data_IF_982798871604
#
_entry.id   IF_982798871604
#
_cell.length_a   1.000
_cell.length_b   1.000
_cell.length_c   1.000
_cell.angle_alpha   90.00
_cell.angle_beta   90.00
_cell.angle_gamma   90.00
#
_symmetry.space_group_name_H-M   'P 1'
#
loop_
_entity.id
_entity.type
_entity.pdbx_description
1 polymer ?
#
# COMPACT_ATOMS: atom_id res chain seq x y z
N UNK A 1 -14.19 -15.65 5.76
CA UNK A 1 -12.92 -14.43 5.91
C UNK A 1 -13.33 -13.63 6.58
N UNK A 2 -14.33 -13.11 6.33
CA UNK A 2 -15.07 -12.00 7.59
C UNK A 2 -15.05 -12.21 9.10
N UNK A 3 -15.44 -13.14 9.31
CA UNK A 3 -15.62 -13.60 11.36
C UNK A 3 -14.25 -14.00 11.16
N UNK A 4 -13.18 -13.82 10.39
CA UNK A 4 -11.67 -13.60 11.28
C UNK A 4 -11.66 -12.46 11.28
N UNK A 5 -12.23 -11.39 11.17
CA UNK A 5 -12.45 -9.74 11.24
C UNK A 5 -13.87 -9.78 12.65
N UNK A 6 -14.72 -9.87 12.05
CA UNK A 6 -16.04 -9.28 12.44
C UNK A 6 -16.85 -10.28 13.52
N UNK A 7 -16.54 -11.46 13.85
CA UNK A 7 -17.30 -12.38 14.44
C UNK A 7 -17.10 -11.65 16.14
N UNK A 8 -18.04 -11.52 16.53
CA UNK A 8 -17.99 -11.02 17.66
C UNK A 8 -18.88 -12.20 18.96
N UNK A 9 -18.44 -13.48 19.04
CA UNK A 9 -19.05 -14.36 20.07
C UNK A 9 -17.92 -14.92 21.31
N UNK A 10 -18.07 -14.15 21.97
CA UNK A 10 -17.63 -14.36 23.48
C UNK A 10 -17.17 -15.48 23.78
N UNK A 11 -16.19 -16.40 23.87
CA UNK A 11 -15.68 -17.27 24.21
C UNK A 11 -16.23 -18.67 22.96
N UNK A 12 -15.80 -18.33 21.89
CA UNK A 12 -16.64 -19.20 20.77
C UNK A 12 -15.50 -18.88 19.77
N UNK A 13 -15.70 -17.33 19.04
CA UNK A 13 -15.27 -16.78 17.88
C UNK A 13 -15.21 -15.35 17.95
N UNK A 14 -14.23 -14.66 18.33
CA UNK A 14 -14.06 -13.25 18.42
C UNK A 14 -13.20 -12.93 17.01
N UNK A 15 -13.63 -11.75 16.04
CA UNK A 15 -13.01 -11.15 15.09
C UNK A 15 -12.16 -10.41 15.64
N UNK A 16 -10.73 -9.75 14.64
CA UNK A 16 -9.63 -9.32 15.12
C UNK A 16 -9.95 -7.73 15.77
N UNK A 17 -11.30 -7.36 14.63
CA UNK A 17 -11.67 -6.36 14.54
C UNK A 17 -13.38 -5.72 14.91
N UNK A 18 -13.65 -6.72 15.66
CA UNK A 18 -15.21 -7.16 15.69
C UNK A 18 -16.06 -5.90 15.31
N UNK A 19 -15.57 -4.45 16.26
CA UNK A 19 -15.90 -3.37 16.39
C UNK A 19 -15.86 -2.09 15.54
N UNK A 20 -15.72 -3.05 14.12
CA UNK A 20 -15.88 -1.95 12.92
C UNK A 20 -16.43 -2.24 12.55
N UNK A 21 -16.99 -1.37 11.33
CA UNK A 21 -17.55 -0.75 10.37
C UNK A 21 -17.52 -1.12 9.35
N UNK A 22 -18.33 -2.38 8.40
CA UNK A 22 -17.60 -2.93 7.15
C UNK A 22 -18.79 -3.11 5.85
N UNK A 23 -17.83 -2.20 4.84
CA UNK A 23 -17.99 -2.45 3.74
C UNK A 23 -18.31 -3.35 2.72
N UNK A 24 -19.08 -4.30 1.99
CA UNK A 24 -19.18 -5.74 1.35
C UNK A 24 -19.44 -5.53 0.02
N UNK A 25 -18.42 -5.78 -0.76
CA UNK A 25 -18.33 -5.88 -2.30
C UNK A 25 -18.14 -7.00 -2.53
N UNK A 26 -18.90 -7.45 -3.65
CA UNK A 26 -19.11 -8.43 -4.37
C UNK A 26 -18.33 -8.51 -5.86
N UNK A 27 -17.31 -8.62 -5.82
CA UNK A 27 -16.58 -8.59 -7.34
C UNK A 27 -16.56 -9.84 -8.40
N UNK A 28 -16.89 -11.22 -7.45
CA UNK A 28 -16.27 -11.82 -8.23
C UNK A 28 -17.83 -12.82 -8.63
N UNK A 29 -17.80 -13.38 -9.92
CA UNK A 29 -18.89 -14.71 -10.04
C UNK A 29 -18.29 -15.94 -10.28
N UNK A 30 -18.76 -16.54 -9.03
CA UNK A 30 -18.17 -17.82 -8.87
C UNK A 30 -17.85 -18.70 -9.74
N UNK A 31 -19.09 -18.81 -10.79
CA UNK A 31 -19.67 -19.95 -12.13
C UNK A 31 -18.52 -19.58 -13.15
N UNK A 32 -17.51 -18.65 -13.07
CA UNK A 32 -16.80 -18.27 -14.18
C UNK A 32 -15.57 -17.47 -13.65
N UNK A 33 -14.19 -17.62 -14.31
CA UNK A 33 -13.34 -16.58 -14.37
C UNK A 33 -13.26 -15.94 -15.65
N UNK A 34 -13.00 -14.42 -15.35
CA UNK A 34 -12.74 -13.56 -16.39
C UNK A 34 -12.54 -12.00 -15.84
N UNK A 35 -11.52 -11.84 -17.20
CA UNK A 35 -11.31 -10.21 -16.54
C UNK A 35 -11.91 -9.23 -16.58
N UNK A 36 -13.26 -9.41 -16.60
CA UNK A 36 -14.61 -8.38 -16.33
C UNK A 36 -14.54 -8.39 -14.66
N UNK A 37 -13.96 -9.30 -13.73
CA UNK A 37 -14.21 -9.65 -12.70
C UNK A 37 -12.45 -8.48 -11.91
N UNK A 38 -11.91 -8.60 -12.68
CA UNK A 38 -10.68 -7.39 -12.32
C UNK A 38 -11.47 -5.94 -11.95
N UNK A 39 -11.69 -5.37 -13.19
CA UNK A 39 -12.81 -4.48 -13.58
C UNK A 39 -13.95 -3.79 -12.42
N UNK A 40 -14.67 -5.08 -12.06
CA UNK A 40 -15.48 -4.87 -10.53
C UNK A 40 -14.47 -4.82 -9.73
N UNK A 41 -13.47 -5.43 -9.29
CA UNK A 41 -12.63 -5.35 -8.40
C UNK A 41 -12.17 -3.87 -8.20
N UNK A 42 -11.29 -3.02 -8.91
CA UNK A 42 -11.54 -2.07 -9.11
C UNK A 42 -12.71 -0.79 -8.83
N UNK A 43 -13.85 -1.08 -9.48
CA UNK A 43 -14.94 -0.46 -8.84
C UNK A 43 -15.41 -0.92 -7.50
N UNK A 44 -15.10 -1.63 -6.95
CA UNK A 44 -15.41 -2.04 -5.74
C UNK A 44 -14.31 -1.54 -4.61
N UNK A 45 -12.77 -0.96 -5.35
CA UNK A 45 -12.04 -0.45 -4.34
C UNK A 45 -12.79 1.45 -4.57
N UNK A 46 -13.13 1.56 -5.49
CA UNK A 46 -13.62 3.10 -6.16
C UNK A 46 -14.64 3.55 -5.30
N UNK A 47 -15.71 2.19 -4.69
CA UNK A 47 -16.83 2.27 -4.11
C UNK A 47 -16.42 2.25 -2.41
N UNK A 48 -15.71 1.77 -2.43
CA UNK A 48 -14.73 1.87 -0.71
C UNK A 48 -14.02 3.25 -0.36
N UNK A 49 -13.55 3.63 -1.19
CA UNK A 49 -12.93 5.03 -0.87
C UNK A 49 -14.12 6.24 -1.26
N UNK A 50 -14.87 5.91 -1.60
CA UNK A 50 -16.16 7.11 -1.93
C UNK A 50 -16.88 6.91 -0.38
N UNK A 51 -16.90 5.86 0.11
CA UNK A 51 -17.76 5.75 1.30
C UNK A 51 -16.76 5.63 2.49
N UNK A 52 -15.34 6.06 2.30
CA UNK A 52 -14.64 6.57 3.73
C UNK A 52 -14.14 5.21 3.91
N UNK A 53 -13.86 4.09 3.80
CA UNK A 53 -13.25 2.79 4.27
C UNK A 53 -11.83 3.21 4.23
N UNK A 54 -11.24 2.76 5.44
CA UNK A 54 -9.75 3.31 5.86
C UNK A 54 -8.84 2.01 5.11
N UNK A 55 -9.26 0.42 5.16
CA UNK A 55 -8.44 -0.76 5.14
C UNK A 55 -9.56 -1.18 4.15
N UNK A 56 -9.00 -1.81 3.00
CA UNK A 56 -9.77 -2.46 1.87
C UNK A 56 -8.43 -4.06 2.38
N UNK A 57 -9.22 -5.20 2.44
CA UNK A 57 -9.02 -6.43 2.64
C UNK A 57 -9.49 -7.47 1.59
N UNK A 58 -8.50 -8.15 0.84
CA UNK A 58 -9.05 -8.89 -0.54
C UNK A 58 -8.42 -10.34 -0.30
N UNK A 59 -8.86 -11.09 -0.55
CA UNK A 59 -8.66 -12.79 0.08
C UNK A 59 -9.11 -13.60 -1.57
N UNK A 60 -8.48 -12.77 -2.39
CA UNK A 60 -8.97 -12.89 -4.22
C UNK A 60 -7.61 -12.64 -4.79
N UNK A 61 -7.40 -13.43 -5.98
CA UNK A 61 -6.75 -12.64 -6.93
C UNK A 61 -6.65 -13.32 -8.14
N UNK A 62 -5.63 -12.55 -8.94
CA UNK A 62 -5.76 -13.13 -10.53
C UNK A 62 -4.43 -13.85 -11.04
N UNK A 63 -4.51 -14.69 -11.87
CA UNK A 63 -3.47 -14.99 -13.17
C UNK A 63 -3.56 -15.86 -13.71
N UNK A 64 -4.75 -16.17 -14.28
CA UNK A 64 -5.12 -16.86 -15.43
C UNK A 64 -4.98 -16.06 -17.32
N UNK A 65 -4.98 -15.34 -16.89
CA UNK A 65 -4.43 -14.78 -18.40
C UNK A 65 -3.36 -13.64 -17.71
N UNK A 66 -2.20 -13.43 -17.20
CA UNK A 66 -1.32 -13.19 -16.41
C UNK A 66 0.13 -14.33 -16.95
N UNK A 67 1.02 -13.89 -17.33
CA UNK A 67 2.69 -14.41 -16.91
C UNK A 67 3.30 -14.34 -15.51
N UNK A 68 4.18 -14.21 -14.94
CA UNK A 68 5.00 -14.25 -13.89
C UNK A 68 5.52 -12.97 -14.53
N UNK A 69 6.08 -12.85 -15.91
CA UNK A 69 6.78 -11.44 -15.73
C UNK A 69 6.12 -10.24 -15.80
N UNK A 70 4.28 -10.34 -15.30
CA UNK A 70 3.00 -9.39 -15.56
C UNK A 70 2.93 -9.22 -13.76
N UNK A 71 3.80 -9.62 -13.28
CA UNK A 71 3.69 -10.10 -11.58
C UNK A 71 4.84 -8.30 -11.34
N UNK A 72 4.90 -7.69 -11.71
CA UNK A 72 5.91 -6.56 -11.64
C UNK A 72 5.15 -5.27 -10.84
N UNK A 73 4.43 -4.93 -10.43
CA UNK A 73 3.98 -4.27 -9.82
C UNK A 73 2.76 -3.26 -10.75
N UNK A 74 2.86 -3.36 -12.61
CA UNK A 74 2.45 -2.36 -12.99
C UNK A 74 1.49 -2.53 -13.79
N UNK A 75 1.68 -3.80 -14.51
CA UNK A 75 0.89 -4.43 -15.49
C UNK A 75 -0.28 -4.95 -14.98
N UNK A 76 -0.76 -5.42 -13.96
CA UNK A 76 -1.88 -6.18 -13.58
C UNK A 76 -2.47 -4.97 -13.65
N UNK A 77 -4.52 -4.83 -14.18
CA UNK A 77 -5.48 -3.91 -13.66
C UNK A 77 -5.54 -3.74 -11.97
N UNK A 78 -5.90 -4.82 -11.29
CA UNK A 78 -6.38 -5.04 -10.10
C UNK A 78 -4.98 -4.23 -9.20
N UNK A 79 -3.44 -4.51 -9.47
CA UNK A 79 -2.14 -3.81 -8.84
C UNK A 79 -2.21 -2.82 -8.88
N UNK A 80 -2.45 -1.68 -10.16
CA UNK A 80 -2.57 -0.60 -10.46
C UNK A 80 -3.44 0.26 -9.54
N UNK A 81 -4.81 -0.77 -9.41
CA UNK A 81 -6.03 -0.26 -8.83
C UNK A 81 -5.75 -0.32 -7.55
N UNK A 82 -5.26 -1.03 -6.75
CA UNK A 82 -4.65 -1.18 -5.41
C UNK A 82 -3.43 0.38 -5.22
N UNK A 83 -2.78 0.09 -5.92
CA UNK A 83 -1.95 1.13 -5.30
C UNK A 83 -2.45 2.91 -6.23
N UNK A 84 -3.08 2.89 -6.34
CA UNK A 84 -4.21 4.70 -6.20
C UNK A 84 -4.72 4.37 -4.98
N UNK A 85 -5.52 2.89 -4.83
CA UNK A 85 -6.45 3.04 -3.70
C UNK A 85 -4.87 3.19 -2.55
N UNK A 86 -4.38 2.87 -2.16
CA UNK A 86 -3.35 3.01 -1.70
C UNK A 86 -2.43 4.73 -0.91
N UNK A 87 -2.52 4.97 -2.71
CA UNK A 87 -2.49 6.43 -2.63
C UNK A 87 -3.22 7.75 -2.47
N UNK A 88 -4.69 6.91 -1.95
CA UNK A 88 -5.54 7.62 -1.37
C UNK A 88 -6.02 7.60 -0.56
N UNK A 89 -5.23 7.19 0.52
CA UNK A 89 -5.01 7.06 1.53
C UNK A 89 -5.33 5.56 2.32
N UNK A 90 -5.78 4.88 1.36
CA UNK A 90 -6.54 3.50 1.81
C UNK A 90 -5.28 2.09 2.35
N UNK A 91 -5.50 1.45 3.59
CA UNK A 91 -4.49 0.47 4.14
C UNK A 91 -4.64 -0.87 3.35
N UNK A 92 -4.67 -1.21 2.12
CA UNK A 92 -4.36 -2.31 1.34
C UNK A 92 -3.96 -3.53 1.28
N UNK A 93 -4.90 -4.93 1.73
CA UNK A 93 -4.51 -5.46 2.33
C UNK A 93 -4.33 -6.72 1.64
N UNK A 94 -3.87 -7.84 0.68
CA UNK A 94 -3.98 -8.97 -0.23
C UNK A 94 -3.63 -9.94 0.08
N UNK A 95 -4.21 -11.30 0.03
CA UNK A 95 -3.50 -12.85 0.07
C UNK A 95 -2.68 -12.92 -1.20
N UNK A 96 -1.49 -13.21 -0.48
CA UNK A 96 -0.42 -13.79 -1.36
C UNK A 96 -0.87 -14.48 -2.57
N UNK A 97 -1.39 -15.49 -2.49
CA UNK A 97 -1.83 -16.89 -3.19
C UNK A 97 -1.87 -18.11 -2.63
N UNK A 98 -2.17 -19.07 -3.60
CA UNK A 98 -2.14 -20.60 -2.58
C UNK A 98 -1.59 -21.29 -3.72
N UNK A 99 -0.95 -20.89 -4.31
CA UNK A 99 0.06 -21.79 -5.78
C UNK A 99 1.67 -22.18 -5.41
N UNK A 100 1.52 -21.85 -3.98
CA UNK A 100 3.26 -22.35 -3.45
C UNK A 100 3.42 -23.87 -4.05
N UNK A 101 2.64 -24.33 -4.35
CA UNK A 101 3.40 -26.05 -4.64
C UNK A 101 2.38 -26.30 -5.92
N UNK A 102 2.45 -25.34 -6.54
CA UNK A 102 1.67 -25.61 -7.91
C UNK A 102 2.92 -25.11 -8.99
N UNK A 103 2.43 -25.14 -10.02
CA UNK A 103 3.63 -24.87 -11.63
C UNK A 103 3.63 -23.07 -11.59
N UNK A 104 2.64 -22.44 -11.01
CA UNK A 104 2.84 -20.99 -11.08
C UNK A 104 3.36 -20.58 -10.03
N UNK A 105 4.05 -20.92 -8.43
CA UNK A 105 4.32 -20.57 -7.22
C UNK A 105 4.30 -19.61 -6.64
N UNK A 106 4.27 -18.72 -7.66
CA UNK A 106 4.77 -17.39 -6.83
C UNK A 106 3.51 -16.62 -6.47
N UNK A 107 3.66 -15.14 -6.27
CA UNK A 107 2.42 -14.68 -5.77
C UNK A 107 1.69 -14.21 -7.17
N UNK A 108 0.22 -13.63 -6.76
CA UNK A 108 -1.12 -13.43 -7.60
C UNK A 108 -0.94 -11.82 -7.76
N UNK A 109 -2.11 -11.33 -8.64
CA UNK A 109 -2.08 -10.19 -8.67
C UNK A 109 -3.36 -10.00 -7.77
N UNK A 110 -3.40 -8.80 -6.96
CA UNK A 110 -2.94 -7.54 -6.56
C UNK A 110 -1.74 -7.78 -5.85
N UNK A 111 -1.02 -9.05 -5.20
CA UNK A 111 -0.57 -9.16 -4.36
C UNK A 111 0.84 -8.67 -4.53
N UNK A 112 1.33 -8.33 -5.52
CA UNK A 112 2.49 -7.85 -6.19
C UNK A 112 2.58 -6.31 -6.18
N UNK A 113 1.18 -5.68 -5.72
CA UNK A 113 1.57 -4.20 -5.86
C UNK A 113 2.67 -3.25 -5.35
N UNK A 114 3.08 -2.38 -5.11
CA UNK A 114 3.98 -1.61 -4.54
C UNK A 114 3.77 -0.95 -2.98
N UNK A 115 2.62 -0.63 -3.14
CA UNK A 115 1.80 -0.23 -1.25
C UNK A 115 0.67 -1.46 -0.80
N UNK A 116 0.88 -2.53 -1.48
CA UNK A 116 0.34 -3.46 -0.99
C UNK A 116 0.75 -3.94 0.39
N UNK A 117 -0.44 -4.16 1.64
CA UNK A 117 0.47 -5.62 2.36
C UNK A 117 -0.01 -7.13 1.63
N UNK A 118 1.12 -7.19 1.36
CA UNK A 118 0.37 -8.76 0.68
C UNK A 118 0.71 -9.88 1.91
N UNK A 119 -0.06 -10.89 2.22
CA UNK A 119 -0.04 -12.07 3.53
C UNK A 119 -0.02 -13.31 2.61
N UNK A 120 1.61 -13.57 3.28
CA UNK A 120 1.34 -15.28 3.59
C UNK A 120 1.18 -15.89 4.55
N UNK A 121 0.64 -17.63 4.53
CA UNK A 121 -0.06 -18.27 5.43
C UNK A 121 1.35 -19.52 6.31
N UNK A 122 0.97 -19.26 7.66
CA UNK A 122 1.86 -19.86 7.96
C UNK A 122 0.85 -20.54 9.10
N UNK A 123 1.38 -22.55 9.81
CA UNK A 123 0.50 -22.72 10.38
C UNK A 123 0.48 -22.65 11.93
N UNK A 124 0.06 -23.37 12.66
CA UNK A 124 0.35 -22.93 13.94
C UNK A 124 1.77 -22.49 14.92
N UNK A 125 2.54 -23.37 14.58
CA UNK A 125 4.16 -23.40 14.43
C UNK A 125 4.54 -22.84 14.23
N UNK A 126 4.17 -21.63 13.37
CA UNK A 126 5.01 -20.45 12.37
C UNK A 126 5.84 -21.00 11.19
N UNK A 127 5.57 -21.95 10.72
CA UNK A 127 5.70 -22.65 9.55
C UNK A 127 5.29 -22.01 8.55
N UNK A 128 6.09 -21.62 7.11
CA UNK A 128 5.01 -21.56 6.21
C UNK A 128 4.31 -22.65 5.30
N UNK A 129 3.10 -22.59 5.23
CA UNK A 129 2.43 -23.66 4.49
C UNK A 129 3.03 -23.80 2.97
N UNK A 130 2.97 -25.21 2.93
CA UNK A 130 3.58 -25.53 1.24
C UNK A 130 2.43 -24.97 0.27
N UNK A 131 1.36 -24.45 0.74
CA UNK A 131 0.30 -23.82 -0.35
C UNK A 131 0.63 -22.55 -0.77
N UNK A 132 1.28 -21.29 0.77
CA UNK A 132 1.67 -19.80 0.17
C UNK A 132 2.54 -19.95 -0.93
N UNK A 133 1.80 -18.99 -1.43
CA UNK A 133 2.61 -18.26 -2.45
C UNK A 133 3.69 -17.65 -1.93
N UNK A 134 4.93 -17.32 -2.74
CA UNK A 134 6.62 -16.96 -2.81
C UNK A 134 6.32 -15.95 -3.73
N UNK A 135 7.50 -15.03 -2.74
CA UNK A 135 7.88 -14.10 -4.14
C UNK A 135 9.22 -14.30 -4.79
N UNK A 136 10.39 -13.86 -5.35
CA UNK A 136 9.70 -12.25 -5.51
C UNK A 136 8.76 -12.45 -6.49
N UNK A 137 8.73 -10.54 -6.52
CA UNK A 137 7.84 -10.36 -8.08
C UNK A 137 8.86 -10.20 -9.12
N UNK A 138 8.06 -10.02 -10.47
CA UNK A 138 8.64 -10.02 -11.87
C UNK A 138 10.35 -8.88 -11.67
N UNK A 139 10.38 -7.84 -11.04
CA UNK A 139 10.78 -6.60 -10.79
C UNK A 139 12.01 -7.07 -9.65
N UNK A 140 11.26 -8.14 -9.07
CA UNK A 140 12.42 -8.60 -7.52
C UNK A 140 12.11 -7.86 -6.30
N UNK A 141 10.78 -7.01 -5.91
CA UNK A 141 10.48 -7.18 -5.12
C UNK A 141 10.13 -8.57 -4.11
N UNK A 142 10.53 -8.32 -2.13
CA UNK A 142 10.72 -9.33 -1.38
C UNK A 142 8.87 -8.99 -1.30
N UNK A 143 8.14 -10.51 -1.76
CA UNK A 143 7.11 -11.08 -1.21
C UNK A 143 6.98 -12.27 -0.52
N UNK A 144 6.07 -12.29 0.26
CA UNK A 144 4.59 -11.50 0.81
C UNK A 144 5.48 -10.65 1.65
N UNK A 145 4.67 -9.19 1.95
CA UNK A 145 5.53 -8.02 2.89
C UNK A 145 5.31 -9.06 4.35
N UNK A 146 4.35 -9.55 4.70
CA UNK A 146 4.18 -10.36 6.22
C UNK A 146 3.89 -11.88 5.50
N UNK A 147 3.28 -12.91 6.84
CA UNK A 147 2.44 -14.00 7.47
C UNK A 147 1.59 -13.67 8.30
N UNK A 148 0.76 -14.51 8.47
CA UNK A 148 0.17 -14.63 9.10
C UNK A 148 -0.74 -16.15 9.72
N UNK A 149 -1.59 -16.55 10.59
CA UNK A 149 -1.90 -17.85 10.18
C UNK A 149 -2.71 -18.51 9.56
N UNK A 150 -2.68 -18.59 8.42
CA UNK A 150 -3.60 -19.36 7.30
C UNK A 150 -4.08 -20.67 7.48
N UNK A 151 -2.91 -21.88 7.99
CA UNK A 151 -3.86 -23.01 8.19
C UNK A 151 -4.84 -23.46 9.43
N UNK A 152 -5.56 -24.35 9.27
CA UNK A 152 -6.66 -24.62 10.46
C UNK A 152 -6.84 -23.13 10.76
N UNK A 153 -7.10 -22.16 10.43
CA UNK A 153 -7.71 -20.80 10.76
C UNK A 153 -9.20 -21.27 11.31
N UNK A 154 -9.81 -20.87 12.28
CA UNK A 154 -11.07 -21.02 12.88
C UNK A 154 -12.05 -19.89 12.32
N UNK A 155 -13.28 -19.61 11.32
CA UNK A 155 -13.70 -19.32 11.37
C UNK A 155 -15.19 -19.47 10.95
N UNK A 156 -16.10 -19.11 10.97
CA UNK A 156 -17.62 -19.47 10.70
C UNK A 156 -18.05 -20.50 9.27
N UNK A 157 -18.17 -21.71 9.94
CA UNK A 157 -18.52 -22.39 8.72
C UNK A 157 -19.68 -21.93 7.73
N UNK A 158 -18.77 -22.05 6.03
CA UNK A 158 -19.66 -21.25 4.78
C UNK A 158 -21.41 -21.96 4.74
N UNK A 159 -21.44 -23.44 5.25
CA UNK A 159 -22.47 -23.92 5.09
C UNK A 159 -23.56 -24.19 5.98
N UNK A 160 -22.69 -23.41 7.16
CA UNK A 160 -23.87 -23.15 8.82
C UNK A 160 -23.74 -22.09 8.92
N UNK A 161 -24.96 -21.67 9.82
CA UNK A 161 -24.99 -20.60 10.25
C UNK A 161 -25.16 -20.48 11.90
N UNK A 162 -24.66 -21.73 12.32
CA UNK A 162 -24.41 -21.91 13.86
C UNK A 162 -22.89 -22.91 13.95
N UNK A 163 -22.11 -22.94 13.34
CA UNK A 163 -20.98 -24.15 12.96
C UNK A 163 -19.98 -22.87 12.63
N UNK A 164 -18.94 -23.47 13.54
CA UNK A 164 -17.42 -23.23 13.13
C UNK A 164 -16.97 -24.38 12.54
N UNK A 165 -15.93 -23.78 11.74
CA UNK A 165 -14.63 -24.58 11.23
C UNK A 165 -13.08 -23.68 11.18
N UNK A 166 -12.61 -25.49 10.60
CA UNK A 166 -10.81 -24.69 10.21
C UNK A 166 -11.16 -24.73 8.72
N UNK A 167 -10.35 -23.63 8.36
CA UNK A 167 -10.13 -23.42 6.64
C UNK A 167 -8.73 -23.13 6.81
N UNK A 168 -8.09 -23.41 5.69
CA UNK A 168 -6.79 -22.74 5.43
C UNK A 168 -6.71 -22.14 3.85
N UNK A 169 -5.57 -21.38 3.60
CA UNK A 169 -5.31 -20.53 2.74
C UNK A 169 -4.92 -19.04 2.93
N UNK A 170 -4.03 -18.36 2.72
CA UNK A 170 -3.35 -17.35 2.22
C UNK A 170 -4.92 -15.96 2.44
N UNK A 171 -6.34 -16.52 2.21
CA UNK A 171 -7.42 -16.11 2.41
C UNK A 171 -7.78 -15.87 3.43
N UNK A 172 -7.29 -16.94 4.95
CA UNK A 172 -7.49 -16.55 5.77
C UNK A 172 -6.28 -15.85 6.73
N UNK A 173 -5.36 -15.80 6.25
CA UNK A 173 -3.94 -15.28 7.09
C UNK A 173 -4.51 -13.64 6.64
N UNK A 174 -4.50 -13.13 4.92
CA UNK A 174 -5.02 -11.64 4.85
C UNK A 174 -5.79 -10.97 5.90
N UNK A 175 -7.31 -11.35 6.27
CA UNK A 175 -7.67 -10.26 6.89
C UNK A 175 -7.67 -10.36 8.08
N UNK A 176 -6.32 -11.25 9.12
CA UNK A 176 -6.29 -11.19 10.31
C UNK A 176 -5.46 -10.12 10.34
N UNK A 177 -4.40 -9.68 9.10
CA UNK A 177 -3.81 -8.67 8.74
C UNK A 177 -4.49 -7.44 8.80
N UNK A 178 -5.16 -7.62 8.19
CA UNK A 178 -6.54 -6.25 7.86
C UNK A 178 -6.68 -5.94 9.17
N UNK A 179 -7.28 -6.80 9.71
CA UNK A 179 -7.81 -6.49 11.22
C UNK A 179 -6.97 -5.82 12.29
N UNK A 180 -5.70 -6.10 12.18
CA UNK A 180 -4.62 -5.70 13.08
C UNK A 180 -4.27 -4.22 12.36
N UNK A 181 -4.54 -3.47 10.90
CA UNK A 181 -4.44 -2.71 10.27
C UNK A 181 -5.51 -2.00 10.83
N UNK A 182 -6.59 -1.90 10.88
CA UNK A 182 -8.22 -1.25 11.68
C UNK A 182 -7.50 -0.96 12.93
N UNK A 183 -7.07 -1.65 13.96
CA UNK A 183 -6.84 -1.33 15.21
C UNK A 183 -5.66 -0.10 15.11
N UNK A 184 -4.74 -0.93 13.94
CA UNK A 184 -3.43 0.47 14.25
C UNK A 184 -4.34 2.07 14.12
N UNK A 185 -5.01 1.82 13.10
CA UNK A 185 -5.56 3.20 12.59
C UNK A 185 -6.42 3.95 13.56
N UNK A 186 -7.45 2.82 14.37
CA UNK A 186 -7.72 3.13 15.67
C UNK A 186 -6.85 4.41 16.66
N UNK A 187 -5.55 3.26 16.47
CA UNK A 187 -4.93 3.63 17.68
C UNK A 187 -3.90 5.02 17.66
N UNK A 188 -3.80 4.83 16.37
CA UNK A 188 -3.01 6.34 15.56
C UNK A 188 -3.74 6.74 14.38
N UNK A 189 -5.09 7.68 14.82
CA UNK A 189 -5.92 7.86 13.69
C UNK A 189 -5.39 8.91 12.63
N UNK A 190 -3.83 9.52 13.20
CA UNK A 190 -3.61 11.10 12.20
C UNK A 190 -2.34 10.08 11.37
N UNK A 191 -2.00 8.41 10.98
CA UNK A 191 -1.20 7.93 10.60
C UNK A 191 -1.57 7.56 9.10
N UNK A 192 -1.10 7.51 8.48
CA UNK A 192 -1.02 7.19 6.49
C UNK A 192 -1.01 5.99 6.45
N UNK A 193 -2.08 5.26 5.14
CA UNK A 193 -1.52 3.54 5.10
C UNK A 193 -0.41 3.32 5.21
N UNK A 194 0.84 4.27 4.44
CA UNK A 194 2.05 3.80 4.26
C UNK A 194 2.92 3.71 5.86
N UNK A 195 2.21 4.52 7.20
CA UNK A 195 3.21 4.46 8.16
C UNK A 195 2.19 3.08 8.54
N UNK A 196 1.10 3.06 8.86
CA UNK A 196 0.57 1.27 9.30
C UNK A 196 1.31 0.05 8.29
N UNK A 197 1.59 0.42 7.12
CA UNK A 197 2.42 -0.57 6.32
C UNK A 197 3.67 -1.20 7.10
N UNK A 198 4.39 0.62 7.42
CA UNK A 198 5.81 0.39 7.72
C UNK A 198 6.18 -0.31 9.00
N UNK A 199 4.80 -0.14 10.32
CA UNK A 199 4.78 -0.41 11.51
C UNK A 199 4.50 -2.31 11.46
N UNK A 200 3.59 -2.21 10.31
CA UNK A 200 3.23 -3.90 9.93
C UNK A 200 4.81 -4.81 10.01
N UNK A 201 5.86 -3.91 8.98
CA UNK A 201 6.87 -4.38 8.30
C UNK A 201 8.00 -4.68 9.45
N UNK A 202 7.69 -3.33 10.05
CA UNK A 202 8.77 -3.15 10.87
C UNK A 202 9.28 -3.88 12.43
N UNK A 203 8.25 -4.12 12.24
CA UNK A 203 7.43 -5.07 13.86
C UNK A 203 7.50 -6.55 13.73
N UNK A 204 7.11 -7.19 12.50
CA UNK A 204 7.07 -8.46 12.36
C UNK A 204 8.69 -9.51 12.54
N UNK A 205 8.28 -10.73 12.55
CA UNK A 205 8.99 -11.24 13.42
C UNK A 205 10.70 -11.41 12.77
N UNK A 206 10.79 -11.12 11.27
CA UNK A 206 12.14 -10.95 10.39
C UNK A 206 12.34 -10.01 9.96
N UNK A 207 12.07 -8.77 10.55
CA UNK A 207 12.14 -7.78 10.50
C UNK A 207 13.38 -7.45 9.42
N UNK A 208 14.26 -7.54 10.09
CA UNK A 208 15.30 -7.27 9.77
C UNK A 208 16.59 -8.60 8.80
N UNK A 209 15.57 -9.23 8.10
CA UNK A 209 16.18 -10.86 7.48
C UNK A 209 14.91 -11.31 6.77
N UNK A 210 14.22 -10.06 5.98
CA UNK A 210 13.39 -10.60 5.39
C UNK A 210 13.77 -11.73 3.67
N UNK A 211 12.84 -12.49 3.67
CA UNK A 211 12.73 -13.34 2.31
C UNK A 211 11.81 -13.63 1.59
N UNK A 212 11.73 -14.74 0.51
CA UNK A 212 10.69 -14.59 -0.55
C UNK A 212 9.79 -16.05 -0.13
N UNK A 213 9.75 -16.56 1.40
CA UNK A 213 9.03 -17.47 1.91
C UNK A 213 8.06 -16.86 2.73
N UNK A 214 8.84 -15.77 4.17
CA UNK A 214 8.30 -15.37 4.86
C UNK A 214 7.77 -13.62 4.69
N UNK A 215 8.30 -13.02 3.76
CA UNK A 215 8.48 -11.89 3.63
C UNK A 215 9.46 -11.28 4.92
N UNK A 216 8.75 -10.20 5.76
CA UNK A 216 9.32 -9.81 6.82
C UNK A 216 9.24 -10.37 8.25
N UNK A 217 8.50 -11.91 8.14
CA UNK A 217 8.49 -12.53 8.63
C UNK A 217 6.30 -12.43 9.29
N UNK A 218 6.46 -12.91 10.39
CA UNK A 218 5.15 -12.91 11.20
C UNK A 218 4.46 -11.95 11.41
N UNK A 219 3.49 -11.33 11.58
CA UNK A 219 2.88 -10.60 11.63
C UNK A 219 2.82 -10.06 13.50
N UNK A 220 3.19 -9.34 14.59
CA UNK A 220 3.27 -9.00 15.71
C UNK A 220 1.95 -7.63 15.69
N UNK A 221 1.26 -7.97 16.36
CA UNK A 221 0.20 -7.07 16.21
C UNK A 221 0.27 -5.87 17.11
N UNK A 222 0.73 -6.64 18.76
CA UNK A 222 0.79 -5.79 19.91
C UNK A 222 1.92 -4.68 19.51
N UNK A 223 3.36 -4.99 18.70
CA UNK A 223 4.72 -4.36 18.40
C UNK A 223 4.23 -3.25 17.36
N UNK A 224 3.06 -4.14 16.51
CA UNK A 224 2.87 -3.35 15.27
C UNK A 224 1.64 -1.49 15.90
N UNK A 225 0.63 -1.60 17.17
CA UNK A 225 0.15 -0.88 17.66
C UNK A 225 0.74 0.03 18.51
N UNK A 226 2.11 0.09 19.21
CA UNK A 226 3.10 0.36 19.92
C UNK A 226 4.11 0.47 18.88
N UNK A 227 4.21 0.58 17.58
CA UNK A 227 5.17 0.94 17.28
C UNK A 227 5.16 2.56 16.67
N UNK A 228 6.21 3.18 16.87
CA UNK A 228 6.43 4.91 16.62
C UNK A 228 7.52 4.95 15.39
N UNK A 229 6.19 5.34 14.48
CA UNK A 229 6.85 5.73 13.49
C UNK A 229 8.52 6.42 13.56
N UNK A 230 9.75 6.45 13.46
CA UNK A 230 10.43 6.90 13.67
C UNK A 230 10.15 8.16 12.57
N UNK A 231 9.53 9.08 13.35
CA UNK A 231 9.18 10.74 12.63
C UNK A 231 10.85 11.19 13.05
N UNK A 232 11.55 11.82 11.86
CA UNK A 232 13.28 12.16 11.96
C UNK A 232 12.42 13.52 12.40
N UNK A 233 11.20 13.68 13.53
CA UNK A 233 10.33 14.65 13.86
C UNK A 233 10.16 14.73 15.09
N UNK A 234 10.87 15.43 16.22
CA UNK A 234 10.82 16.20 17.88
C UNK A 234 12.10 15.32 18.73
N UNK A 235 13.02 15.00 18.48
CA UNK A 235 13.78 15.68 19.34
C UNK A 235 14.50 16.91 19.51
N UNK A 236 14.86 18.30 20.32
CA UNK A 236 14.62 19.03 20.36
C UNK A 236 16.53 19.10 20.54
N UNK A 237 17.40 18.37 19.93
CA UNK A 237 18.48 18.51 18.98
C UNK A 237 18.30 18.13 17.61
N UNK A 238 17.60 19.29 16.69
CA UNK A 238 17.50 19.58 15.56
C UNK A 238 19.32 19.29 15.03
N UNK A 239 18.71 18.12 13.55
CA UNK A 239 19.22 18.18 12.70
C UNK A 239 18.88 19.12 11.96
N UNK A 240 19.37 19.83 11.18
CA UNK A 240 18.49 21.13 10.92
C UNK A 240 17.58 20.38 9.25
N UNK A 241 16.53 20.51 9.14
CA UNK A 241 15.25 20.25 8.11
C UNK A 241 16.10 20.76 6.80
N UNK A 242 16.70 20.33 6.53
CA UNK A 242 17.69 21.29 5.17
C UNK A 242 15.77 22.09 4.38
N UNK A 243 14.67 21.69 3.91
CA UNK A 243 14.06 22.45 3.68
C UNK A 243 12.55 21.39 3.87
N UNK A 244 11.26 22.22 3.98
CA UNK A 244 10.20 21.45 4.75
C UNK A 244 9.02 21.73 4.00
N UNK A 245 9.04 22.45 2.50
CA UNK A 245 7.59 22.89 1.92
C UNK A 245 7.83 22.88 0.92
N UNK A 246 7.07 21.99 -0.15
CA UNK A 246 7.23 22.75 -1.69
C UNK A 246 5.25 22.66 -1.80
N UNK A 247 5.21 24.05 -1.97
CA UNK A 247 3.55 24.40 -2.32
C UNK A 247 3.79 24.59 -4.21
N UNK A 248 2.57 24.80 -4.91
CA UNK A 248 2.55 24.47 -6.04
C UNK A 248 0.94 24.94 -5.79
N UNK A 249 0.89 26.16 -6.62
CA UNK A 249 -0.54 26.83 -6.86
C UNK A 249 -0.65 27.64 -8.07
N UNK A 250 -1.78 28.05 -8.85
CA UNK A 250 -2.94 27.40 -8.51
C UNK A 250 -2.75 25.36 -9.06
N UNK A 251 -3.62 24.59 -8.18
CA UNK A 251 -3.22 23.60 -9.06
C UNK A 251 -4.80 22.69 -9.47
N UNK A 252 -5.66 22.64 -10.05
CA UNK A 252 -4.70 23.03 -11.67
C UNK A 252 -4.32 24.03 -12.00
N UNK A 253 -3.42 24.52 -13.40
CA UNK A 253 -3.52 25.94 -13.49
C UNK A 253 -3.33 25.38 -14.93
N UNK A 254 -3.68 27.74 -15.36
CA UNK A 254 -3.29 27.93 -16.64
C UNK A 254 -3.22 29.34 -16.26
N UNK A 255 -2.21 30.15 -17.15
CA UNK A 255 -1.13 29.39 -18.04
C UNK A 255 0.15 29.30 -17.04
N UNK A 256 0.29 29.71 -16.04
CA UNK A 256 1.46 29.96 -15.01
C UNK A 256 1.03 29.07 -13.46
N UNK A 257 2.30 28.75 -13.11
CA UNK A 257 2.12 27.47 -11.55
C UNK A 257 3.18 28.74 -11.11
N UNK A 258 2.70 29.37 -9.83
CA UNK A 258 3.71 29.47 -8.68
C UNK A 258 3.81 28.16 -7.62
N UNK A 259 5.39 28.13 -7.58
CA UNK A 259 6.28 27.13 -6.65
C UNK A 259 6.59 27.73 -5.51
N UNK A 260 6.66 27.73 -4.63
CA UNK A 260 7.46 27.93 -3.39
C UNK A 260 8.04 26.93 -2.62
N UNK A 261 9.01 26.78 -2.36
CA UNK A 261 10.09 26.28 -1.46
C UNK A 261 10.19 26.82 -0.21
N UNK A 262 10.41 26.45 1.06
CA UNK A 262 11.12 26.43 2.18
C UNK A 262 12.37 26.35 2.24
N UNK A 263 12.96 26.66 2.79
CA UNK A 263 14.83 26.57 3.09
C UNK A 263 15.53 26.50 3.98
N UNK A 264 15.84 26.19 4.79
CA UNK A 264 16.16 25.93 6.79
C UNK A 264 17.36 26.66 6.75
N UNK A 265 18.69 25.84 5.44
CA UNK A 265 20.37 26.11 5.60
C UNK A 265 20.46 26.67 3.96
N UNK A 266 21.39 27.37 3.72
CA UNK A 266 22.38 27.79 2.32
C UNK A 266 23.14 26.30 1.82
N UNK A 267 22.10 25.92 0.94
CA UNK A 267 22.26 25.22 0.03
C UNK A 267 22.05 25.26 -1.60
N UNK A 268 22.50 24.24 -1.98
CA UNK A 268 22.83 23.84 -3.60
C UNK A 268 21.12 23.42 -4.06
N UNK A 269 20.06 24.13 -4.53
CA UNK A 269 18.60 23.78 -4.40
C UNK A 269 18.79 23.57 -6.22
N UNK A 270 17.94 22.80 -6.59
CA UNK A 270 17.64 22.44 -8.09
C UNK A 270 16.28 22.00 -7.97
N UNK A 271 15.55 22.59 -8.94
CA UNK A 271 14.30 22.21 -9.53
C UNK A 271 13.67 22.42 -10.27
N UNK A 272 13.11 20.67 -10.72
CA UNK A 272 13.41 19.97 -11.60
C UNK A 272 12.08 20.16 -12.17
N UNK A 273 11.77 19.85 -13.48
CA UNK A 273 10.29 19.60 -14.11
C UNK A 273 10.16 18.39 -15.05
N UNK A 274 9.17 17.45 -14.73
CA UNK A 274 9.16 16.16 -15.19
C UNK A 274 8.01 15.97 -15.95
N UNK A 275 7.30 14.94 -17.47
CA UNK A 275 6.45 14.68 -17.98
C UNK A 275 5.67 13.77 -16.80
N UNK A 276 4.45 13.32 -17.00
CA UNK A 276 3.72 12.12 -16.29
C UNK A 276 4.98 10.58 -16.67
N UNK A 277 5.42 10.48 -17.89
CA UNK A 277 6.45 9.18 -17.94
C UNK A 277 7.37 9.86 -17.63
N UNK A 278 7.90 10.66 -16.87
CA UNK A 278 9.46 10.68 -15.91
C UNK A 278 10.00 11.44 -17.26
N UNK A 279 9.72 12.10 -18.12
CA UNK A 279 10.60 12.61 -19.22
C UNK A 279 11.01 13.87 -18.61
N UNK A 280 12.10 13.91 -18.41
CA UNK A 280 12.98 15.28 -17.91
C UNK A 280 12.26 16.84 -18.93
N UNK A 281 11.95 17.91 -18.32
CA UNK A 281 11.25 18.83 -19.39
C UNK A 281 12.16 20.03 -19.31
N UNK A 282 12.73 20.39 -17.66
CA UNK A 282 13.32 21.67 -17.78
C UNK A 282 13.95 21.89 -16.35
N UNK A 283 14.92 22.69 -16.64
CA UNK A 283 14.76 22.98 -14.76
C UNK A 283 14.70 24.25 -14.59
N UNK A 284 14.15 24.79 -13.59
CA UNK A 284 13.48 26.31 -13.29
C UNK A 284 14.19 26.77 -12.16
N UNK A 285 15.06 26.16 -11.77
CA UNK A 285 15.70 26.57 -10.50
C UNK A 285 16.97 25.82 -9.82
N UNK A 286 18.23 26.43 -10.09
CA UNK A 286 19.42 25.47 -10.35
C UNK A 286 20.58 26.50 -8.93
N UNK A 287 20.15 26.99 -8.25
CA UNK A 287 21.05 28.00 -7.43
C UNK A 287 21.60 27.38 -6.08
N UNK A 288 22.40 28.54 -4.98
CA UNK A 288 22.40 28.38 -3.63
C UNK A 288 21.19 28.78 -3.31
N UNK A 289 20.46 28.58 -2.88
CA UNK A 289 19.08 29.28 -2.18
C UNK A 289 19.97 29.99 -0.87
N UNK A 290 19.74 31.24 -1.39
CA UNK A 290 20.00 32.43 0.05
C UNK A 290 19.29 32.56 0.86
N UNK A 291 18.05 32.92 0.89
CA UNK A 291 16.53 32.96 1.85
C UNK A 291 16.41 31.56 2.38
N UNK A 292 15.14 32.13 3.18
CA UNK A 292 14.50 30.68 3.63
C UNK A 292 13.65 30.32 2.74
N UNK A 293 12.92 31.28 2.01
CA UNK A 293 11.92 31.29 0.76
C UNK A 293 12.24 31.55 -0.38
N UNK A 294 11.64 30.59 -1.30
CA UNK A 294 11.85 30.66 -2.43
C UNK A 294 10.73 30.44 -3.70
N UNK A 295 11.02 31.63 -3.95
CA UNK A 295 9.56 31.43 -5.15
C UNK A 295 9.98 31.43 -6.47
N UNK A 296 9.35 31.31 -7.39
CA UNK A 296 9.71 30.47 -9.05
C UNK A 296 8.37 30.32 -9.31
N UNK A 297 8.43 30.88 -10.77
CA UNK A 297 7.16 30.35 -11.91
C UNK A 297 7.48 29.87 -12.76
N UNK A 298 7.09 28.73 -12.75
CA UNK A 298 6.69 27.68 -14.62
C UNK A 298 5.65 28.20 -14.98
N UNK A 299 6.03 28.54 -16.32
CA UNK A 299 4.64 28.51 -17.25
C UNK A 299 5.43 27.64 -19.01
N UNK A 300 4.43 26.46 -18.98
CA UNK A 300 4.46 25.43 -19.93
C UNK A 300 4.05 25.96 -21.23
N UNK A 301 3.94 27.29 -21.56
CA UNK A 301 3.82 27.68 -23.00
C UNK A 301 3.38 26.80 -24.07
N UNK A 302 4.29 25.78 -24.36
CA UNK A 302 4.20 24.75 -25.34
C UNK A 302 3.65 23.35 -25.38
N UNK A 303 3.57 23.05 -23.65
CA UNK A 303 3.48 21.68 -23.57
C UNK A 303 1.47 21.29 -23.68
N UNK A 304 1.90 20.35 -23.45
CA UNK A 304 -0.03 19.56 -23.58
C UNK A 304 -0.43 19.82 -22.53
N UNK A 305 -1.66 20.17 -22.19
CA UNK A 305 -2.64 19.97 -21.06
C UNK A 305 -1.90 18.22 -20.70
N UNK A 306 -2.35 18.20 -19.03
CA UNK A 306 -1.63 16.78 -18.76
C UNK A 306 -1.08 17.45 -17.36
N UNK A 307 -0.81 16.29 -17.08
CA UNK A 307 -0.07 15.70 -15.65
C UNK A 307 1.67 16.25 -15.93
N UNK A 308 2.29 16.71 -15.01
CA UNK A 308 3.72 17.24 -14.61
C UNK A 308 3.85 16.97 -12.65
N UNK A 309 5.41 16.75 -13.20
CA UNK A 309 5.49 16.18 -11.63
C UNK A 309 6.88 17.35 -11.44
N UNK A 310 6.99 18.19 -10.21
CA UNK A 310 8.28 19.11 -10.02
C UNK A 310 8.84 18.29 -8.74
N UNK A 311 10.04 18.22 -9.29
CA UNK A 311 11.01 17.42 -8.37
C UNK A 311 12.45 18.73 -7.81
N UNK A 312 12.12 18.81 -6.42
CA UNK A 312 13.45 19.90 -6.03
C UNK A 312 14.44 18.82 -5.65
N UNK A 313 15.78 19.06 -5.41
CA UNK A 313 16.43 18.28 -4.90
C UNK A 313 17.25 19.51 -3.67
N UNK A 314 17.21 19.08 -2.59
CA UNK A 314 18.78 20.16 -2.22
C UNK A 314 19.63 19.13 -1.22
N UNK A 315 20.49 18.97 -1.65
CA UNK A 315 22.11 18.43 -1.17
C UNK A 315 21.68 16.62 -1.16
N UNK A 316 20.63 16.24 -2.12
CA UNK A 316 20.27 14.81 -2.46
C UNK A 316 18.42 14.26 -1.60
N UNK A 317 18.55 15.45 -0.69
CA UNK A 317 16.96 15.68 -0.38
C UNK A 317 15.91 15.59 -1.21
N UNK A 318 15.30 14.66 -1.62
CA UNK A 318 13.93 14.94 -3.11
C UNK A 318 12.61 15.57 -2.40
N UNK A 319 12.09 15.96 -2.56
CA UNK A 319 10.52 16.52 -2.88
C UNK A 319 10.14 16.10 -4.36
N UNK A 320 9.09 15.66 -3.86
CA UNK A 320 8.41 15.32 -5.45
C UNK A 320 6.43 16.09 -5.12
N UNK A 321 6.00 17.04 -6.25
CA UNK A 321 4.98 17.55 -6.02
C UNK A 321 4.14 17.20 -7.40
N UNK A 322 3.04 16.75 -7.38
CA UNK A 322 1.77 16.61 -8.60
C UNK A 322 1.36 17.71 -9.05
N UNK A 323 1.37 17.87 -10.29
CA UNK A 323 0.40 19.10 -10.39
C UNK A 323 -0.03 18.64 -11.89
N UNK A 324 -1.30 19.79 -12.29
CA UNK A 324 -1.92 19.51 -13.64
C UNK A 324 -2.22 20.72 -14.63
N UNK A 325 -1.56 21.06 -15.73
CA UNK A 325 -1.87 22.02 -16.52
C UNK A 325 -3.30 21.67 -17.36
N UNK A 326 -3.47 22.53 -17.38
CA UNK A 326 -4.77 23.19 -18.67
C UNK A 326 -4.41 23.96 -19.55
N UNK A 327 -4.89 23.86 -20.49
CA UNK A 327 -4.58 24.60 -22.24
C UNK A 327 -5.79 25.53 -22.02
#
# INVERSE_FOLDING_TARGET
VLSTIAANAPGELVGIAFDSEFLLAKTEDVSQEVQQEEDNYVAGLEWGEENGADVVTTSLGYLDWYEYDDMDGNTAVTTIGVDIAAGLGMVCVTAAGNSGNDEWYYIIAPADADSVISVGAVNASGEITSFSSHGPTADGRIKPEVCARGSQTWCINPNSTENYSQLSGTSLACPLVGGVAALIIQAKPDWTAMHVREAIIMTASMADSANNDYGHGILNAAAAIEYEVMSILDDNNSIPKKYSILKAYPNPFNPSLNIEITVDVLSHLTVDIFSYSGKYICTIFDQIAENKFQKMEWNPNSLPSGIYFIISNLDGQRIYKKVTYIK
#
